data_IF_578324177944
#
_entry.id   IF_578324177944
#
_cell.length_a   1.000
_cell.length_b   1.000
_cell.length_c   1.000
_cell.angle_alpha   90.00
_cell.angle_beta   90.00
_cell.angle_gamma   90.00
#
_symmetry.space_group_name_H-M   'P 1'
#
loop_
_entity.id
_entity.type
_entity.pdbx_description
1 polymer ?
#
# COMPACT_ATOMS: atom_id res chain seq x y z
N UNK A 1 -14.68 -1.00 16.79
CA UNK A 1 -13.71 -0.93 15.89
C UNK A 1 -12.96 -2.18 16.62
N UNK A 2 -12.81 -3.33 15.23
CA UNK A 2 -11.92 -4.62 15.38
C UNK A 2 -10.51 -4.38 15.98
N UNK A 3 -10.55 -4.86 17.26
CA UNK A 3 -9.00 -5.27 17.72
C UNK A 3 -8.06 -5.86 16.96
N UNK A 4 -7.39 -5.16 16.15
CA UNK A 4 -6.38 -5.58 15.58
C UNK A 4 -5.09 -5.20 16.47
N UNK A 5 -4.30 -6.52 16.86
CA UNK A 5 -3.31 -6.47 17.32
C UNK A 5 -2.25 -5.66 16.57
N UNK A 6 -1.90 -4.44 17.40
CA UNK A 6 -1.03 -3.18 16.32
C UNK A 6 0.48 -4.17 15.78
N UNK A 7 0.83 -4.00 14.42
CA UNK A 7 1.70 -3.98 14.06
C UNK A 7 2.64 -4.18 14.79
N UNK A 8 4.11 -4.65 15.32
CA UNK A 8 4.85 -3.83 15.75
C UNK A 8 6.10 -3.88 14.46
N UNK A 9 7.41 -2.86 15.09
CA UNK A 9 8.20 -2.46 14.18
C UNK A 9 9.06 -3.93 13.86
N UNK A 10 9.01 -4.76 15.06
CA UNK A 10 10.33 -6.21 14.95
C UNK A 10 9.16 -7.10 14.05
N UNK A 11 8.03 -6.95 14.40
CA UNK A 11 6.81 -8.42 13.38
C UNK A 11 6.68 -7.97 12.15
N UNK A 12 7.01 -6.23 12.19
CA UNK A 12 6.82 -6.18 10.25
C UNK A 12 8.22 -6.45 9.74
N UNK A 13 9.21 -5.87 10.37
CA UNK A 13 10.65 -6.52 9.77
C UNK A 13 10.80 -7.68 9.46
N UNK A 14 10.48 -8.72 10.42
CA UNK A 14 10.42 -10.46 10.70
C UNK A 14 9.37 -10.87 9.49
N UNK A 15 8.50 -10.25 9.10
CA UNK A 15 7.46 -10.68 8.05
C UNK A 15 7.91 -10.32 6.72
N UNK A 16 8.22 -9.04 6.09
CA UNK A 16 8.53 -8.50 5.43
C UNK A 16 10.06 -8.20 5.09
N UNK A 17 11.06 -8.77 5.09
CA UNK A 17 12.68 -9.01 5.32
C UNK A 17 12.68 -8.71 3.64
N UNK A 18 11.83 -8.82 2.73
CA UNK A 18 12.18 -9.28 1.07
C UNK A 18 11.26 -8.51 0.34
N UNK A 19 11.95 -8.28 -1.01
CA UNK A 19 10.58 -7.75 -2.19
C UNK A 19 10.00 -8.94 -2.64
N UNK A 20 10.53 -10.22 -2.04
CA UNK A 20 9.72 -11.55 -2.10
C UNK A 20 8.80 -11.82 -1.52
N UNK A 21 9.50 -11.73 -0.18
CA UNK A 21 8.34 -11.50 0.90
C UNK A 21 7.11 -10.92 0.78
N UNK A 22 7.68 -9.56 0.30
CA UNK A 22 6.10 -8.18 -0.20
C UNK A 22 5.50 -8.78 -1.12
N UNK A 23 5.99 -9.05 -2.14
CA UNK A 23 5.36 -9.81 -3.20
C UNK A 23 4.20 -10.75 -2.88
N UNK A 24 4.45 -12.13 -2.33
CA UNK A 24 4.12 -13.08 -1.85
C UNK A 24 2.59 -12.56 -1.03
N UNK A 25 2.92 -11.59 -0.14
CA UNK A 25 2.02 -10.83 0.93
C UNK A 25 0.97 -10.35 -0.21
N UNK A 26 1.59 -9.58 -1.12
CA UNK A 26 0.48 -8.59 -2.21
C UNK A 26 -0.19 -9.92 -2.95
N UNK A 27 0.46 -11.30 -3.34
CA UNK A 27 -0.20 -12.39 -3.84
C UNK A 27 -1.44 -12.94 -3.39
N UNK A 28 -1.14 -13.23 -1.98
CA UNK A 28 -2.07 -13.68 -1.51
C UNK A 28 -3.59 -12.53 -0.69
N UNK A 29 -3.07 -11.36 -0.80
CA UNK A 29 -4.20 -9.97 -0.73
C UNK A 29 -5.05 -10.28 -1.47
N UNK A 30 -4.54 -9.96 -2.71
CA UNK A 30 -4.98 -10.28 -4.34
C UNK A 30 -5.97 -11.12 -4.50
N UNK A 31 -5.11 -12.39 -4.41
CA UNK A 31 -5.41 -13.38 -4.77
C UNK A 31 -5.57 -14.50 -3.85
N UNK A 32 -6.89 -14.58 -2.46
CA UNK A 32 -7.12 -15.62 -1.28
C UNK A 32 -7.18 -16.63 -1.28
N UNK A 33 -7.72 -17.02 -3.13
CA UNK A 33 -8.28 -18.42 -3.00
C UNK A 33 -7.60 -19.22 -4.21
N UNK A 34 -5.92 -17.91 -4.24
CA UNK A 34 -5.32 -18.72 -5.48
C UNK A 34 -5.31 -17.81 -6.95
N UNK A 35 -4.74 -17.95 -7.43
CA UNK A 35 -4.82 -16.99 -8.85
C UNK A 35 -5.95 -16.75 -9.56
N UNK A 36 -6.52 -15.78 -9.96
CA UNK A 36 -7.56 -15.76 -10.78
C UNK A 36 -7.24 -14.92 -12.08
N UNK A 37 -6.99 -15.15 -13.68
CA UNK A 37 -6.53 -14.42 -14.45
C UNK A 37 -8.02 -13.12 -14.62
N UNK A 38 -6.96 -12.30 -14.73
CA UNK A 38 -8.02 -10.87 -14.83
C UNK A 38 -9.04 -10.82 -15.95
N UNK A 39 -8.51 -11.32 -16.90
CA UNK A 39 -9.05 -11.30 -18.40
C UNK A 39 -9.95 -12.48 -18.53
N UNK A 40 -9.83 -14.04 -18.22
CA UNK A 40 -10.37 -14.99 -18.61
C UNK A 40 -11.02 -15.71 -17.25
N UNK A 41 -10.56 -15.70 -15.94
CA UNK A 41 -10.73 -16.07 -14.86
C UNK A 41 -10.20 -17.69 -14.39
N UNK A 42 -9.46 -17.92 -15.81
CA UNK A 42 -8.76 -19.50 -15.45
C UNK A 42 -7.96 -19.06 -14.04
N UNK A 43 -7.34 -20.36 -13.44
CA UNK A 43 -6.36 -20.53 -11.88
C UNK A 43 -5.24 -20.87 -12.26
N UNK A 44 -4.82 -21.56 -13.44
CA UNK A 44 -3.56 -21.98 -13.84
C UNK A 44 -2.58 -20.84 -14.33
N UNK A 45 -1.53 -20.43 -14.09
CA UNK A 45 -0.53 -19.67 -14.05
C UNK A 45 1.08 -20.27 -14.52
N UNK A 46 1.54 -19.68 -15.28
CA UNK A 46 3.23 -19.47 -15.54
C UNK A 46 3.69 -18.63 -14.80
N UNK A 47 4.86 -18.40 -13.82
CA UNK A 47 5.50 -16.98 -12.67
C UNK A 47 6.52 -16.82 -13.74
N UNK A 48 7.11 -15.34 -13.99
CA UNK A 48 8.14 -15.08 -14.90
C UNK A 48 8.75 -14.43 -13.80
N UNK A 49 9.98 -15.19 -13.25
CA UNK A 49 10.42 -14.57 -12.49
C UNK A 49 11.14 -13.70 -12.74
N UNK A 50 12.01 -13.59 -13.87
CA UNK A 50 12.83 -12.28 -14.48
C UNK A 50 11.84 -10.75 -14.80
N UNK A 51 11.09 -10.77 -14.80
CA UNK A 51 9.29 -10.00 -15.03
C UNK A 51 8.81 -9.85 -13.78
N UNK A 52 8.70 -10.54 -13.02
CA UNK A 52 7.87 -10.67 -11.79
C UNK A 52 6.45 -10.50 -12.25
N UNK A 53 6.13 -11.36 -13.48
CA UNK A 53 4.62 -11.17 -13.78
C UNK A 53 4.34 -12.86 -13.47
N UNK A 54 2.69 -12.92 -13.72
CA UNK A 54 1.85 -13.97 -13.58
C UNK A 54 1.45 -14.36 -15.23
N UNK A 55 1.61 -15.14 -15.65
CA UNK A 55 1.27 -15.61 -17.29
C UNK A 55 -0.06 -16.37 -17.04
N UNK A 56 -1.07 -15.89 -17.70
CA UNK A 56 -2.38 -17.06 -17.67
C UNK A 56 -1.77 -18.53 -18.39
N UNK A 57 -2.26 -19.23 -18.13
CA UNK A 57 -1.64 -20.55 -19.45
C UNK A 57 -3.02 -20.03 -20.41
N UNK A 58 -3.70 -20.18 -20.08
CA UNK A 58 -4.98 -20.24 -21.23
C UNK A 58 -5.08 -19.26 -22.31
N UNK A 59 -4.78 -17.82 -21.96
CA UNK A 59 -5.41 -17.16 -22.68
C UNK A 59 -3.80 -15.86 -22.98
N UNK A 60 -2.80 -16.43 -21.94
CA UNK A 60 -1.46 -15.72 -22.30
C UNK A 60 -1.21 -13.95 -21.66
N UNK A 61 -2.49 -14.06 -20.97
CA UNK A 61 -2.43 -12.31 -20.43
C UNK A 61 -1.64 -12.66 -19.13
N UNK A 62 -0.43 -11.51 -18.74
CA UNK A 62 0.76 -11.23 -18.19
C UNK A 62 -0.11 -9.86 -16.88
N UNK A 63 -0.25 -10.33 -16.07
CA UNK A 63 -0.26 -9.30 -15.08
C UNK A 63 0.85 -9.54 -13.60
N UNK A 64 1.04 -8.33 -13.09
CA UNK A 64 1.57 -8.30 -11.70
C UNK A 64 1.11 -8.02 -10.75
N UNK A 65 1.39 -8.45 -9.51
CA UNK A 65 0.32 -8.26 -8.38
C UNK A 65 0.20 -6.79 -7.77
N UNK A 66 1.22 -6.09 -8.42
CA UNK A 66 0.59 -4.54 -8.17
C UNK A 66 0.08 -4.04 -9.48
N UNK A 67 -0.81 -4.75 -10.31
CA UNK A 67 -1.46 -4.11 -10.94
C UNK A 67 -2.71 -3.79 -10.72
N UNK A 68 -2.93 -2.14 -11.03
CA UNK A 68 -4.60 -1.52 -10.47
C UNK A 68 -4.35 -1.56 -9.02
N UNK A 69 -3.08 -1.23 -8.26
CA UNK A 69 -3.20 -1.10 -7.01
C UNK A 69 -1.94 0.12 -7.36
N UNK A 70 -2.38 0.88 -5.99
CA UNK A 70 -0.72 2.28 -5.43
C UNK A 70 0.68 1.89 -6.02
N UNK A 71 0.98 0.67 -6.10
CA UNK A 71 1.87 0.21 -6.28
C UNK A 71 2.16 0.25 -7.71
N UNK A 72 1.12 0.06 -8.28
CA UNK A 72 1.28 0.28 -10.03
C UNK A 72 2.08 1.06 -11.10
N UNK A 73 2.88 0.11 -12.17
CA UNK A 73 4.09 0.82 -12.55
C UNK A 73 5.07 1.54 -11.63
N UNK A 74 5.17 0.95 -10.52
CA UNK A 74 6.39 1.76 -9.62
C UNK A 74 8.03 1.10 -9.97
N UNK A 75 8.60 1.84 -9.79
CA UNK A 75 10.39 1.03 -10.19
C UNK A 75 11.07 0.96 -9.12
N UNK A 76 10.45 1.34 -8.02
CA UNK A 76 10.61 1.38 -5.95
C UNK A 76 10.34 -0.17 -5.47
N UNK A 77 11.71 -0.67 -5.02
CA UNK A 77 11.55 -1.73 -4.25
C UNK A 77 10.21 -1.76 -3.58
N UNK A 78 9.73 -3.27 -3.27
CA UNK A 78 8.29 -3.50 -2.76
C UNK A 78 8.45 -2.98 -1.18
N UNK A 79 9.75 -3.56 -0.69
CA UNK A 79 10.14 -3.26 1.07
C UNK A 79 10.34 -2.24 0.82
N UNK A 80 10.77 -0.86 0.34
CA UNK A 80 10.33 0.33 0.61
C UNK A 80 9.22 0.68 0.35
N UNK A 81 8.47 0.51 -0.25
CA UNK A 81 6.91 0.80 -0.34
C UNK A 81 6.15 0.23 1.06
N UNK A 82 6.26 -0.88 1.44
CA UNK A 82 6.20 -1.88 2.57
C UNK A 82 6.24 -0.87 4.08
N UNK A 83 7.74 -0.19 4.06
CA UNK A 83 8.07 0.70 4.82
C UNK A 83 7.37 1.74 4.73
N UNK A 84 7.45 2.81 4.09
CA UNK A 84 6.30 3.93 3.70
C UNK A 84 4.72 3.43 4.16
N UNK A 85 4.41 2.59 3.50
CA UNK A 85 2.97 2.18 4.49
C UNK A 85 2.97 1.99 5.93
N UNK A 86 3.87 1.53 6.38
CA UNK A 86 3.98 0.84 7.74
C UNK A 86 4.37 2.62 8.69
N UNK A 87 5.36 3.33 8.14
CA UNK A 87 5.18 4.70 8.60
C UNK A 87 4.36 5.49 8.76
N UNK A 88 3.39 5.24 7.54
CA UNK A 88 2.31 6.41 7.52
C UNK A 88 1.18 6.06 8.41
N UNK A 89 1.10 4.52 8.12
CA UNK A 89 0.26 3.94 9.20
C UNK A 89 -0.07 3.97 10.47
N UNK A 90 1.47 4.02 10.93
CA UNK A 90 1.86 4.25 12.75
C UNK A 90 1.88 5.29 13.45
N UNK A 91 1.99 6.19 12.10
CA UNK A 91 2.09 7.86 13.14
C UNK A 91 0.49 8.34 13.18
N UNK A 92 0.07 8.72 14.19
CA UNK A 92 -1.29 9.20 14.32
C UNK A 92 -1.32 11.12 14.01
N UNK A 93 0.02 11.69 13.67
CA UNK A 93 0.48 12.51 13.54
C UNK A 93 0.19 13.17 12.61
N UNK A 94 0.43 11.77 11.23
CA UNK A 94 1.06 11.98 9.42
C UNK A 94 2.43 12.17 9.87
N UNK A 95 3.16 11.74 8.34
CA UNK A 95 4.34 11.79 8.62
C UNK A 95 4.69 13.13 7.15
N UNK A 96 5.48 13.48 7.03
CA UNK A 96 5.96 14.32 5.72
C UNK A 96 6.90 13.79 4.83
N UNK A 97 6.52 14.60 3.69
CA UNK A 97 7.65 13.51 2.64
C UNK A 97 8.88 13.89 2.57
N UNK A 98 9.47 15.22 3.34
CA UNK A 98 10.67 15.04 3.36
C UNK A 98 11.08 14.00 4.71
N UNK A 99 10.55 13.43 5.93
CA UNK A 99 10.45 12.80 6.79
C UNK A 99 11.06 11.23 5.86
N UNK A 100 9.80 10.80 5.29
CA UNK A 100 10.10 10.07 4.28
C UNK A 100 10.95 9.51 3.45
N UNK A 101 11.24 10.65 3.14
CA UNK A 101 12.40 10.82 0.99
C UNK A 101 13.66 10.73 2.88
N UNK A 102 14.19 10.90 4.06
CA UNK A 102 14.83 10.75 4.69
C UNK A 102 15.31 9.29 5.68
N UNK A 103 13.85 8.71 5.55
CA UNK A 103 14.02 7.41 6.40
C UNK A 103 14.09 6.58 5.91
N UNK A 104 13.80 6.52 4.37
CA UNK A 104 13.30 5.45 3.29
C UNK A 104 15.06 5.37 2.15
N UNK A 105 15.16 6.45 2.51
CA UNK A 105 16.82 7.32 1.31
C UNK A 105 16.37 7.18 0.19
N UNK A 106 15.39 7.62 -0.01
CA UNK A 106 14.71 8.08 -1.31
C UNK A 106 14.75 9.56 -1.78
N UNK A 107 14.45 10.03 -3.06
CA UNK A 107 14.32 11.33 -3.69
C UNK A 107 13.26 11.51 -2.86
N UNK A 108 13.21 13.31 -2.60
CA UNK A 108 12.27 13.75 -2.54
C UNK A 108 10.56 13.40 -3.19
N UNK A 109 10.57 14.03 -4.31
CA UNK A 109 9.63 13.59 -5.80
C UNK A 109 9.25 12.19 -5.58
N UNK A 110 10.00 11.19 -5.00
CA UNK A 110 9.56 9.92 -5.24
C UNK A 110 8.74 9.36 -3.31
N UNK A 111 9.39 10.29 -2.91
CA UNK A 111 8.32 10.13 -1.14
C UNK A 111 7.04 10.95 -1.22
N UNK A 112 7.04 12.22 -1.96
CA UNK A 112 6.11 12.92 -2.45
C UNK A 112 4.94 12.41 -2.75
N UNK A 113 4.98 11.56 -4.21
CA UNK A 113 4.19 10.75 -4.87
C UNK A 113 3.83 9.52 -3.80
N UNK A 114 4.46 8.60 -3.31
CA UNK A 114 4.04 7.43 -2.52
C UNK A 114 3.29 7.83 -1.30
N UNK A 115 3.33 9.04 -0.55
CA UNK A 115 2.62 10.00 0.30
C UNK A 115 1.64 9.75 -0.08
N UNK A 116 1.31 10.48 -0.98
CA UNK A 116 -0.32 11.28 -1.83
C UNK A 116 -0.66 9.78 -2.11
N UNK A 117 -0.21 8.55 -2.41
CA UNK A 117 -0.58 7.53 -3.03
C UNK A 117 -0.87 6.81 -1.90
N UNK A 118 -0.66 6.78 -1.22
CA UNK A 118 -0.88 5.64 0.03
C UNK A 118 -1.85 6.69 1.07
N UNK A 119 -1.93 8.00 1.06
CA UNK A 119 -3.22 8.73 2.07
C UNK A 119 -4.35 8.83 0.66
N UNK A 120 -4.45 8.93 -0.62
CA UNK A 120 -5.46 8.91 -1.49
C UNK A 120 -6.18 7.14 -1.32
N UNK A 121 -5.04 6.09 -1.03
CA UNK A 121 -6.01 4.99 -0.77
C UNK A 121 -6.54 4.52 1.08
N UNK A 122 -6.11 5.47 1.42
CA UNK A 122 -6.80 5.40 2.89
C UNK A 122 -7.98 5.71 2.94
N UNK A 123 -8.16 7.32 2.20
CA UNK A 123 -9.11 8.37 2.06
C UNK A 123 -10.57 7.20 1.57
N UNK A 124 -9.87 6.79 0.16
CA UNK A 124 -10.84 5.76 -0.54
C UNK A 124 -11.04 4.12 0.22
N UNK A 125 -10.24 3.72 0.94
CA UNK A 125 -11.09 3.06 2.37
C UNK A 125 -12.02 3.79 3.04
N UNK A 126 -11.96 5.39 3.57
CA UNK A 126 -12.63 5.81 5.00
C UNK A 126 -13.69 6.12 3.90
N UNK A 127 -14.21 6.37 2.78
CA UNK A 127 -15.13 6.65 2.16
C UNK A 127 -16.13 5.52 2.52
N UNK A 128 -15.84 4.09 2.49
CA UNK A 128 -16.46 3.09 2.60
C UNK A 128 -17.27 2.80 3.78
N UNK A 129 -16.74 3.75 5.25
CA UNK A 129 -17.52 3.79 6.15
C UNK A 129 -18.47 4.73 6.04
N UNK A 130 -19.27 4.55 6.84
CA UNK A 130 -20.52 5.41 6.76
C UNK A 130 -20.70 5.15 8.77
N UNK A 131 -20.55 6.34 9.45
CA UNK A 131 -20.81 6.87 10.65
C UNK A 131 -22.11 6.36 10.99
N UNK A 132 -22.14 5.52 12.07
CA UNK A 132 -23.77 5.20 12.36
C UNK A 132 -24.10 5.57 13.86
N UNK A 133 -25.26 5.99 14.06
CA UNK A 133 -25.07 6.00 16.01
C UNK A 133 -25.48 7.36 16.48
N UNK A 134 -24.63 7.49 17.67
CA UNK A 134 -24.18 8.89 18.26
C UNK A 134 -23.04 9.31 17.85
N UNK A 135 -23.13 10.49 16.91
CA UNK A 135 -21.49 11.10 16.17
C UNK A 135 -21.08 11.81 16.70
N UNK A 136 -19.71 12.25 17.33
CA UNK A 136 -19.19 13.33 17.85
C UNK A 136 -18.43 13.84 17.25
N UNK A 137 -18.34 15.69 16.85
CA UNK A 137 -17.46 15.96 16.00
C UNK A 137 -16.39 16.91 16.29
N UNK A 138 -15.55 16.58 16.83
CA UNK A 138 -14.57 18.11 17.41
C UNK A 138 -13.66 18.71 16.16
N UNK A 139 -14.12 19.83 16.11
CA UNK A 139 -13.27 20.42 15.01
C UNK A 139 -12.35 21.66 15.62
N UNK A 140 -10.87 21.71 15.07
CA UNK A 140 -9.93 22.41 15.65
C UNK A 140 -9.46 23.25 14.29
N UNK A 141 -9.07 24.46 14.75
CA UNK A 141 -8.64 25.36 13.39
C UNK A 141 -7.06 25.54 13.40
N UNK A 142 -6.85 25.26 12.47
CA UNK A 142 -4.91 25.14 12.34
C UNK A 142 -4.83 26.51 11.01
N UNK A 143 -4.05 27.70 11.54
CA UNK A 143 -3.41 28.12 10.73
C UNK A 143 -3.60 29.86 11.37
N UNK A 144 -2.71 30.85 11.79
CA UNK A 144 -2.63 31.86 11.66
C UNK A 144 -3.26 33.34 10.76
N UNK A 145 -3.72 34.26 11.43
CA UNK A 145 -4.06 35.16 10.51
C UNK A 145 -3.01 35.29 9.37
N UNK A 146 -3.14 35.52 8.09
CA UNK A 146 -2.26 36.58 7.18
C UNK A 146 -2.54 37.76 7.13
N UNK A 147 -1.84 38.65 7.46
CA UNK A 147 -1.89 39.93 7.34
C UNK A 147 -1.69 40.51 5.93
N UNK A 148 -2.36 40.90 5.49
CA UNK A 148 -2.96 41.49 4.00
C UNK A 148 -2.03 42.62 3.69
#
# INVERSE_FOLDING_TARGET
MAQQEAMTLKRFQEKFHSDDACREHLFQNRWPNGFRCPKCEHDAFYYLERRKLYQCTRCKHQTSVTAGTILHKSHTPLLTWFWAIFLVAHDKRGVSAVFLSRELEISYPTAWLMLHKIRKAMGDRDAHYQLAGLVELDDAFFGAPTEG
#
